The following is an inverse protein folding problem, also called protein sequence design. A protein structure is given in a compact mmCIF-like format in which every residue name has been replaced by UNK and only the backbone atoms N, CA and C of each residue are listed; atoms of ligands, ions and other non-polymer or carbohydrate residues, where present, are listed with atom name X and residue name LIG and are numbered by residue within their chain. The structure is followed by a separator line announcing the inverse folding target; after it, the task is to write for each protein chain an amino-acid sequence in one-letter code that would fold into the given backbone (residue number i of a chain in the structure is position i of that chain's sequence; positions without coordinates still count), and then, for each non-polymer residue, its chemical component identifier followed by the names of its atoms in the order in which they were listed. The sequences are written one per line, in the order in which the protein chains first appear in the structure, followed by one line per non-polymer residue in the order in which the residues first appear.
data_IF_254233595894
#
_entry.id   IF_254233595894
#
_cell.length_a   1.000
_cell.length_b   1.000
_cell.length_c   1.000
_cell.angle_alpha   90.00
_cell.angle_beta   90.00
_cell.angle_gamma   90.00
#
_symmetry.space_group_name_H-M   'P 1'
#
loop_
_entity.id
_entity.type
_entity.pdbx_description
1 polymer ?
#
# COMPACT_ATOMS: atom_id res chain seq x y z
N UNK A 1 -56.73 -3.13 97.16
CA UNK A 1 -57.96 -2.80 97.72
C UNK A 1 -58.24 -4.09 99.11
N UNK A 2 -58.23 -3.05 99.80
CA UNK A 2 -58.68 -3.30 101.35
C UNK A 2 -59.93 -3.39 101.32
N UNK A 3 -60.64 -4.77 101.36
CA UNK A 3 -61.72 -4.86 102.20
C UNK A 3 -61.57 -6.08 102.80
N UNK A 4 -61.90 -6.01 104.21
CA UNK A 4 -61.97 -7.11 104.89
C UNK A 4 -63.49 -6.79 105.72
N UNK A 5 -64.59 -7.45 105.47
CA UNK A 5 -65.47 -7.67 106.24
C UNK A 5 -66.03 -8.80 106.04
N UNK A 6 -65.97 -9.36 107.34
CA UNK A 6 -67.37 -10.60 107.95
C UNK A 6 -68.47 -10.75 107.29
N UNK A 7 -67.90 -12.21 107.52
CA UNK A 7 -69.25 -13.35 107.27
C UNK A 7 -68.43 -14.37 108.56
N UNK A 8 -68.77 -14.22 109.59
CA UNK A 8 -68.38 -14.91 110.84
C UNK A 8 -68.84 -16.25 111.13
N UNK A 9 -68.75 -17.26 111.12
CA UNK A 9 -68.81 -18.54 111.77
C UNK A 9 -70.04 -18.63 111.82
N UNK A 10 -70.80 -20.11 111.25
CA UNK A 10 -71.93 -20.59 111.27
C UNK A 10 -71.09 -22.47 110.83
N UNK A 11 -70.84 -22.56 112.12
CA UNK A 11 -70.54 -24.00 112.23
C UNK A 11 -71.83 -24.71 112.20
N UNK A 12 -72.03 -25.81 111.25
CA UNK A 12 -72.31 -27.08 111.66
C UNK A 12 -73.25 -27.99 110.39
N UNK A 13 -73.08 -29.50 110.06
CA UNK A 13 -73.79 -30.12 109.30
C UNK A 13 -73.45 -30.51 108.05
N UNK A 14 -72.86 -31.57 108.31
CA UNK A 14 -71.64 -32.18 106.95
C UNK A 14 -72.96 -33.21 106.26
N UNK A 15 -73.98 -32.54 106.13
CA UNK A 15 -74.87 -32.95 104.90
C UNK A 15 -75.51 -32.19 104.48
N UNK A 16 -75.34 -31.04 104.47
CA UNK A 16 -76.30 -29.88 103.79
C UNK A 16 -75.69 -28.73 102.74
N UNK A 17 -74.46 -29.24 101.88
CA UNK A 17 -73.57 -28.66 101.17
C UNK A 17 -74.02 -29.23 99.65
N UNK A 18 -75.38 -29.73 99.11
CA UNK A 18 -76.05 -30.41 98.15
C UNK A 18 -77.23 -28.98 97.53
N UNK A 19 -76.86 -27.92 98.24
CA UNK A 19 -77.96 -26.79 98.06
C UNK A 19 -77.28 -25.43 97.70
N UNK A 20 -76.42 -25.55 97.37
CA UNK A 20 -75.97 -24.22 96.16
C UNK A 20 -76.70 -24.09 95.11
N UNK A 21 -77.90 -23.47 94.77
CA UNK A 21 -78.17 -23.49 93.35
C UNK A 21 -77.51 -23.56 92.39
N UNK A 22 -77.93 -24.97 91.83
CA UNK A 22 -78.07 -25.02 90.43
C UNK A 22 -77.95 -23.91 89.63
N UNK A 23 -77.75 -22.64 89.92
CA UNK A 23 -78.15 -22.18 88.41
C UNK A 23 -77.76 -22.42 87.17
N UNK A 24 -79.10 -22.51 86.53
CA UNK A 24 -78.90 -23.08 84.88
C UNK A 24 -78.04 -23.08 84.57
N UNK A 25 -77.07 -23.35 84.33
CA UNK A 25 -75.57 -23.29 83.44
C UNK A 25 -76.02 -23.56 82.17
N UNK A 26 -76.57 -22.86 81.33
CA UNK A 26 -77.00 -22.88 80.34
C UNK A 26 -76.00 -22.03 79.36
N UNK A 27 -74.80 -23.00 78.95
CA UNK A 27 -74.05 -22.75 78.20
C UNK A 27 -73.85 -22.20 77.02
N UNK A 28 -74.04 -21.37 75.89
CA UNK A 28 -74.27 -21.15 74.37
C UNK A 28 -73.34 -22.23 73.45
N UNK A 29 -74.19 -22.62 72.42
CA UNK A 29 -73.29 -23.46 71.52
C UNK A 29 -71.77 -22.92 71.27
N UNK A 30 -71.55 -21.85 71.27
CA UNK A 30 -69.94 -20.69 71.42
C UNK A 30 -69.85 -20.85 71.98
N UNK A 31 -69.80 -20.55 73.22
CA UNK A 31 -69.06 -20.62 74.33
C UNK A 31 -68.29 -20.53 74.92
N UNK A 32 -66.69 -19.94 75.25
CA UNK A 32 -65.12 -19.76 75.35
C UNK A 32 -65.28 -21.70 76.35
N UNK A 33 -66.30 -21.21 77.25
CA UNK A 33 -66.17 -22.26 78.39
C UNK A 33 -66.15 -23.44 77.95
N UNK A 34 -66.95 -23.47 76.90
CA UNK A 34 -66.93 -25.30 76.49
C UNK A 34 -65.96 -26.04 75.95
N UNK A 35 -64.52 -24.64 75.19
CA UNK A 35 -63.33 -25.19 74.83
C UNK A 35 -62.46 -25.90 75.94
N UNK A 36 -62.65 -25.33 76.99
CA UNK A 36 -61.89 -25.59 78.37
C UNK A 36 -62.22 -27.11 78.42
N UNK A 37 -60.86 -27.84 78.90
CA UNK A 37 -60.65 -28.95 79.31
C UNK A 37 -60.58 -28.97 81.06
N UNK A 38 -61.52 -29.34 82.13
CA UNK A 38 -61.29 -29.26 83.46
C UNK A 38 -60.17 -30.07 83.52
N UNK A 39 -59.45 -30.26 84.87
CA UNK A 39 -58.50 -31.50 85.24
C UNK A 39 -59.65 -32.11 86.37
N UNK A 40 -59.77 -33.95 85.82
CA UNK A 40 -60.54 -34.76 86.65
C UNK A 40 -60.22 -34.80 88.13
N UNK A 41 -61.18 -34.74 88.64
CA UNK A 41 -60.98 -34.51 90.46
C UNK A 41 -59.98 -33.33 91.45
N UNK A 42 -60.95 -32.36 91.12
CA UNK A 42 -59.89 -31.50 91.64
C UNK A 42 -61.07 -31.05 92.52
N UNK A 43 -60.78 -30.27 93.72
CA UNK A 43 -61.93 -30.12 95.12
C UNK A 43 -62.72 -28.57 94.89
N UNK A 44 -62.23 -27.65 93.74
CA UNK A 44 -62.41 -26.70 93.60
C UNK A 44 -63.34 -26.27 92.39
N UNK A 45 -63.37 -27.86 91.95
CA UNK A 45 -64.40 -27.41 90.30
C UNK A 45 -65.81 -26.79 90.15
N UNK A 46 -66.29 -26.88 91.47
CA UNK A 46 -67.75 -26.46 91.17
C UNK A 46 -67.64 -24.70 91.30
N UNK A 47 -66.41 -24.05 92.41
CA UNK A 47 -66.39 -22.82 92.54
C UNK A 47 -65.80 -22.21 91.05
N UNK A 48 -64.58 -22.59 90.65
CA UNK A 48 -63.74 -22.90 89.47
C UNK A 48 -64.60 -22.52 88.20
N UNK A 49 -65.79 -23.40 87.51
CA UNK A 49 -66.52 -22.88 87.20
C UNK A 49 -67.80 -22.05 87.07
N UNK A 50 -68.44 -21.63 88.27
CA UNK A 50 -69.36 -20.47 88.67
C UNK A 50 -68.44 -19.12 88.34
N UNK A 51 -67.09 -19.18 88.77
CA UNK A 51 -66.31 -18.25 88.69
C UNK A 51 -65.95 -17.99 87.25
N UNK A 52 -65.53 -19.12 86.73
CA UNK A 52 -65.15 -19.04 85.23
C UNK A 52 -66.77 -18.66 84.22
N UNK A 53 -67.84 -19.32 84.55
CA UNK A 53 -69.57 -18.44 84.25
C UNK A 53 -69.33 -16.89 84.49
N UNK A 54 -69.53 -16.47 85.47
CA UNK A 54 -69.38 -15.26 86.07
C UNK A 54 -68.63 -14.73 85.58
N UNK A 55 -67.63 -14.68 85.16
CA UNK A 55 -66.59 -13.73 84.79
C UNK A 55 -66.43 -14.08 83.28
N UNK A 56 -66.04 -15.55 82.72
CA UNK A 56 -65.31 -15.65 80.97
C UNK A 56 -66.35 -16.39 80.83
N UNK A 57 -67.58 -16.41 80.55
CA UNK A 57 -68.60 -16.56 79.65
C UNK A 57 -68.62 -15.78 78.39
N UNK A 58 -67.88 -16.08 77.44
CA UNK A 58 -67.89 -15.12 76.56
C UNK A 58 -68.06 -16.03 75.08
N UNK A 59 -68.84 -15.74 73.96
CA UNK A 59 -68.95 -16.13 72.99
C UNK A 59 -68.08 -16.25 71.83
N UNK A 60 -67.53 -17.12 71.37
CA UNK A 60 -66.50 -17.30 70.24
C UNK A 60 -67.06 -16.94 68.81
N UNK A 61 -66.75 -16.20 68.22
CA UNK A 61 -66.76 -15.51 67.08
C UNK A 61 -65.68 -15.63 65.85
N UNK A 62 -65.98 -16.15 64.59
CA UNK A 62 -64.81 -16.26 63.65
C UNK A 62 -64.99 -14.75 63.00
N UNK A 63 -66.18 -13.98 62.62
CA UNK A 63 -65.99 -12.81 61.92
C UNK A 63 -66.07 -11.62 62.69
N UNK A 64 -66.01 -10.50 62.22
CA UNK A 64 -65.62 -8.94 62.89
C UNK A 64 -67.72 -8.73 62.32
N UNK A 65 -68.15 -8.88 61.52
CA UNK A 65 -69.65 -8.81 61.27
C UNK A 65 -70.36 -9.08 62.88
N UNK A 66 -70.15 -10.89 62.94
CA UNK A 66 -71.18 -11.29 64.08
C UNK A 66 -70.65 -10.57 65.14
N UNK A 67 -69.23 -10.29 65.44
CA UNK A 67 -68.76 -9.47 66.52
C UNK A 67 -69.47 -8.40 67.03
N UNK A 68 -69.90 -7.53 66.37
CA UNK A 68 -70.33 -6.41 65.97
C UNK A 68 -71.94 -6.61 66.61
N UNK A 69 -72.26 -7.49 65.64
CA UNK A 69 -74.13 -8.19 65.95
C UNK A 69 -74.18 -8.37 67.43
N UNK A 70 -73.47 -9.14 67.88
CA UNK A 70 -73.71 -9.84 69.43
C UNK A 70 -73.71 -8.39 70.65
N UNK A 71 -74.71 -8.23 71.23
CA UNK A 71 -74.24 -7.30 72.34
C UNK A 71 -73.56 -7.77 73.89
N UNK A 72 -73.92 -9.12 73.75
CA UNK A 72 -72.90 -9.27 74.98
C UNK A 72 -71.24 -9.96 74.75
N UNK A 73 -70.63 -10.17 76.22
CA UNK A 73 -69.20 -10.79 75.87
C UNK A 73 -69.32 -11.83 74.59
N UNK A 74 -68.20 -11.41 73.65
CA UNK A 74 -67.61 -11.78 72.73
C UNK A 74 -66.35 -12.07 72.56
N UNK A 75 -65.57 -12.85 71.76
CA UNK A 75 -64.32 -13.09 71.48
C UNK A 75 -63.43 -13.90 70.07
N UNK A 76 -62.79 -13.10 69.60
CA UNK A 76 -62.23 -13.66 68.18
C UNK A 76 -60.87 -14.36 68.12
N UNK A 77 -60.40 -14.91 67.17
CA UNK A 77 -59.70 -16.17 67.02
C UNK A 77 -58.27 -15.07 66.91
N UNK A 78 -58.65 -13.85 66.59
CA UNK A 78 -57.32 -13.04 66.32
C UNK A 78 -56.84 -11.86 68.05
N UNK A 79 -57.76 -12.41 68.88
CA UNK A 79 -57.56 -11.91 70.10
C UNK A 79 -58.88 -10.54 70.22
N UNK A 80 -59.27 -10.21 69.83
CA UNK A 80 -60.38 -8.85 69.89
C UNK A 80 -60.99 -9.27 71.11
N UNK A 81 -61.58 -8.66 72.17
CA UNK A 81 -62.11 -8.98 73.66
C UNK A 81 -63.43 -7.74 73.49
N UNK A 82 -64.59 -8.64 73.46
CA UNK A 82 -65.64 -7.26 73.73
C UNK A 82 -66.21 -7.55 75.19
N UNK A 83 -65.97 -6.44 75.79
CA UNK A 83 -66.77 -6.92 77.42
C UNK A 83 -68.27 -6.02 77.35
N UNK A 84 -68.69 -6.47 78.33
CA UNK A 84 -70.41 -5.84 78.92
C UNK A 84 -70.51 -4.33 78.93
N UNK A 85 -70.73 -4.00 78.05
CA UNK A 85 -71.37 -2.05 78.21
C UNK A 85 -70.37 -1.90 76.65
N UNK A 86 -70.04 -2.38 75.64
CA UNK A 86 -69.31 -2.19 74.79
C UNK A 86 -67.87 -1.55 74.66
N UNK A 87 -67.56 -2.13 75.61
CA UNK A 87 -65.70 -1.52 75.47
C UNK A 87 -65.11 -3.15 74.28
N UNK A 88 -64.38 -2.44 73.55
CA UNK A 88 -63.61 -3.00 72.92
C UNK A 88 -61.64 -3.15 73.33
N UNK A 89 -61.41 -4.40 73.20
CA UNK A 89 -59.75 -4.15 73.70
C UNK A 89 -59.13 -5.24 72.79
N UNK A 90 -58.17 -4.88 72.51
CA UNK A 90 -56.88 -5.36 71.33
C UNK A 90 -56.02 -5.45 72.25
N UNK A 91 -55.17 -6.73 72.37
CA UNK A 91 -54.00 -6.87 72.43
C UNK A 91 -53.03 -6.84 71.21
N UNK A 92 -52.24 -6.21 70.62
CA UNK A 92 -51.24 -5.70 69.55
C UNK A 92 -50.29 -6.12 69.89
N UNK A 93 -49.63 -6.82 71.13
CA UNK A 93 -47.92 -6.69 71.64
C UNK A 93 -47.82 -8.54 70.77
N UNK A 94 -46.95 -8.25 69.97
CA UNK A 94 -46.26 -9.54 68.92
C UNK A 94 -46.06 -10.68 69.60
N UNK A 95 -45.01 -10.26 71.02
CA UNK A 95 -45.23 -11.32 71.81
C UNK A 95 -46.34 -12.40 72.43
N UNK A 96 -47.40 -12.05 72.45
CA UNK A 96 -48.24 -12.44 72.77
C UNK A 96 -49.17 -13.14 71.65
N UNK A 97 -48.53 -13.31 70.64
CA UNK A 97 -49.45 -14.16 69.65
C UNK A 97 -48.80 -15.59 69.65
N UNK A 98 -46.79 -15.63 69.68
CA UNK A 98 -46.18 -16.77 70.30
C UNK A 98 -47.12 -17.93 70.76
N UNK A 99 -46.74 -19.29 70.24
CA UNK A 99 -47.44 -20.31 70.74
C UNK A 99 -46.25 -20.54 71.90
N UNK A 100 -45.31 -20.07 72.44
CA UNK A 100 -44.56 -20.07 73.33
C UNK A 100 -45.07 -19.29 74.47
N UNK A 101 -45.93 -18.49 74.14
CA UNK A 101 -46.76 -17.54 75.25
C UNK A 101 -47.77 -18.23 76.05
N UNK A 102 -48.43 -18.98 75.17
CA UNK A 102 -49.17 -19.92 75.88
C UNK A 102 -49.51 -20.38 76.92
N UNK A 103 -50.16 -20.22 78.12
CA UNK A 103 -50.75 -20.87 79.57
C UNK A 103 -50.98 -21.62 79.90
N UNK A 104 -51.87 -22.67 78.97
CA UNK A 104 -52.82 -23.11 79.35
C UNK A 104 -53.07 -24.56 78.99
N UNK A 105 -52.68 -25.35 80.33
CA UNK A 105 -52.36 -26.58 80.00
C UNK A 105 -51.80 -27.85 81.76
N UNK A 106 -51.78 -28.81 81.86
CA UNK A 106 -51.41 -29.46 83.02
C UNK A 106 -50.01 -29.78 82.50
N UNK A 107 -49.10 -29.32 81.49
CA UNK A 107 -48.00 -29.64 81.32
C UNK A 107 -47.11 -28.83 80.55
N UNK A 108 -45.98 -28.40 80.34
CA UNK A 108 -45.30 -27.78 79.33
C UNK A 108 -44.48 -28.10 78.36
N UNK A 109 -44.34 -29.53 78.41
CA UNK A 109 -43.80 -30.20 77.79
C UNK A 109 -44.06 -29.88 75.96
N UNK A 110 -45.04 -29.02 75.39
CA UNK A 110 -45.04 -28.65 73.99
C UNK A 110 -44.26 -27.52 74.37
N UNK A 111 -44.50 -26.35 74.81
CA UNK A 111 -43.76 -25.39 74.91
C UNK A 111 -42.21 -25.38 75.00
N UNK A 112 -41.77 -26.54 75.97
CA UNK A 112 -40.40 -26.91 75.70
C UNK A 112 -39.75 -27.06 74.73
N UNK A 113 -40.42 -27.80 74.02
CA UNK A 113 -40.23 -28.37 72.35
C UNK A 113 -40.03 -27.42 71.46
N UNK A 114 -41.19 -26.64 71.51
CA UNK A 114 -41.23 -25.83 70.58
C UNK A 114 -40.03 -24.68 70.75
N UNK A 115 -40.14 -24.14 72.30
CA UNK A 115 -38.43 -23.10 72.19
C UNK A 115 -37.23 -24.03 72.12
N UNK A 116 -37.10 -25.50 72.23
CA UNK A 116 -35.86 -26.30 71.72
C UNK A 116 -35.77 -25.88 70.31
N UNK A 117 -36.96 -26.31 70.16
CA UNK A 117 -37.10 -26.17 68.27
C UNK A 117 -36.11 -24.67 67.78
N UNK A 118 -36.65 -23.70 68.24
CA UNK A 118 -36.57 -22.71 67.72
C UNK A 118 -35.27 -22.09 68.29
N UNK A 119 -34.72 -22.70 69.16
CA UNK A 119 -33.19 -22.52 69.75
C UNK A 119 -31.86 -23.07 69.00
N UNK A 120 -32.92 -24.27 68.39
CA UNK A 120 -31.53 -25.23 67.28
C UNK A 120 -31.50 -24.44 66.01
N UNK A 121 -33.00 -23.82 65.65
CA UNK A 121 -33.04 -23.20 63.85
C UNK A 121 -32.16 -21.84 64.45
N UNK A 122 -32.66 -21.21 65.34
CA UNK A 122 -31.23 -19.91 65.10
C UNK A 122 -29.52 -20.23 65.62
N UNK A 123 -29.18 -21.12 66.04
CA UNK A 123 -28.04 -21.83 66.06
C UNK A 123 -27.62 -22.29 64.76
N UNK A 124 -28.24 -22.66 64.00
CA UNK A 124 -28.19 -22.45 63.32
C UNK A 124 -27.75 -21.86 61.65
N UNK A 125 -29.02 -21.19 61.91
CA UNK A 125 -29.02 -19.44 61.31
C UNK A 125 -27.51 -18.59 61.21
N UNK A 126 -26.89 -18.57 62.84
CA UNK A 126 -25.65 -18.20 63.62
C UNK A 126 -24.55 -18.80 62.64
N UNK A 127 -24.17 -20.15 63.06
CA UNK A 127 -23.37 -20.70 62.10
C UNK A 127 -23.99 -20.70 60.70
N UNK A 128 -24.60 -20.51 60.08
CA UNK A 128 -24.59 -20.50 58.15
C UNK A 128 -23.88 -18.58 58.12
N UNK A 129 -24.51 -18.01 59.16
CA UNK A 129 -24.48 -16.60 59.42
C UNK A 129 -22.94 -16.21 59.19
N UNK A 130 -21.99 -16.48 60.35
CA UNK A 130 -20.66 -16.61 60.67
C UNK A 130 -19.92 -17.41 59.30
N UNK A 131 -20.53 -18.35 58.95
CA UNK A 131 -19.63 -18.94 57.99
C UNK A 131 -19.99 -17.91 56.33
N UNK A 132 -20.89 -17.10 56.16
CA UNK A 132 -21.12 -16.14 54.97
C UNK A 132 -19.69 -14.74 55.86
N UNK A 133 -20.00 -14.86 56.93
CA UNK A 133 -18.53 -13.59 57.25
C UNK A 133 -17.51 -14.03 57.16
N UNK A 134 -16.99 -15.13 57.42
CA UNK A 134 -15.81 -15.59 56.83
C UNK A 134 -15.12 -15.28 55.51
N UNK A 135 -16.47 -15.71 54.54
CA UNK A 135 -15.94 -15.83 53.36
C UNK A 135 -15.85 -14.78 52.43
N UNK A 136 -16.56 -13.44 53.28
CA UNK A 136 -16.61 -12.18 52.45
C UNK A 136 -15.14 -11.46 53.42
N UNK A 137 -14.90 -11.94 54.43
CA UNK A 137 -13.81 -11.66 55.00
C UNK A 137 -12.23 -11.83 54.35
N UNK A 138 -12.51 -13.25 54.34
CA UNK A 138 -11.52 -14.06 52.93
C UNK A 138 -11.34 -13.11 51.38
N UNK A 139 -12.92 -12.48 50.70
CA UNK A 139 -12.70 -11.99 49.73
C UNK A 139 -12.26 -10.73 49.77
N UNK A 140 -12.35 -10.22 50.81
CA UNK A 140 -11.67 -8.73 51.31
C UNK A 140 -10.10 -8.68 51.45
N UNK A 141 -9.65 -9.85 52.17
CA UNK A 141 -8.34 -10.00 52.23
C UNK A 141 -7.88 -10.11 50.72
N UNK A 142 -8.41 -11.34 50.05
CA UNK A 142 -7.84 -11.24 48.59
C UNK A 142 -8.10 -10.09 47.49
N UNK A 143 -9.19 -8.98 47.70
CA UNK A 143 -9.05 -7.88 47.18
C UNK A 143 -8.19 -6.73 47.59
N UNK A 144 -7.97 -6.71 48.61
CA UNK A 144 -6.82 -5.89 49.39
C UNK A 144 -5.59 -6.21 48.63
N UNK A 145 -4.57 -7.98 48.60
CA UNK A 145 -3.89 -8.18 47.91
C UNK A 145 -3.86 -7.92 46.60
N UNK A 146 -4.44 -8.06 45.92
CA UNK A 146 -4.62 -7.96 44.23
C UNK A 146 -4.48 -6.47 44.14
N UNK A 147 -5.71 -5.49 45.08
CA UNK A 147 -5.34 -3.77 44.95
C UNK A 147 -3.61 -3.72 45.07
N UNK A 148 -3.09 -4.22 46.21
CA UNK A 148 -1.42 -3.95 46.92
C UNK A 148 -0.60 -4.50 45.16
N UNK A 149 -0.76 -5.36 44.79
CA UNK A 149 -0.33 -5.88 43.76
C UNK A 149 -0.52 -4.99 42.57
N UNK A 150 -1.54 -4.62 42.21
CA UNK A 150 -1.47 -3.64 41.12
C UNK A 150 -0.91 -2.66 41.28
N UNK A 151 -1.14 -1.78 42.65
CA UNK A 151 -0.45 -0.80 43.08
C UNK A 151 1.23 -0.46 42.78
N UNK A 152 1.52 -1.61 43.30
CA UNK A 152 2.81 -2.46 43.54
C UNK A 152 3.32 -2.23 41.41
N UNK A 153 2.58 -2.91 40.72
CA UNK A 153 2.56 -3.22 39.36
C UNK A 153 2.48 -1.45 38.73
N UNK A 154 2.05 -0.45 39.15
CA UNK A 154 1.61 1.29 38.32
C UNK A 154 2.54 1.62 39.40
N UNK A 155 3.08 1.32 40.42
CA UNK A 155 4.41 2.19 40.90
C UNK A 155 5.96 1.91 39.91
N UNK A 156 5.99 0.52 39.54
CA UNK A 156 6.87 0.18 38.71
C UNK A 156 7.14 0.62 36.81
N UNK A 157 5.92 1.23 36.88
CA UNK A 157 5.38 1.04 35.61
C UNK A 157 4.33 2.26 35.40
N UNK A 158 4.90 3.38 34.75
CA UNK A 158 4.41 4.80 34.78
C UNK A 158 3.91 4.97 33.23
N UNK A 159 4.20 4.23 32.19
CA UNK A 159 2.80 4.26 31.11
C UNK A 159 2.59 2.29 30.87
N UNK A 160 1.98 2.48 30.04
CA UNK A 160 1.18 0.84 29.67
C UNK A 160 2.42 0.21 28.27
N UNK A 161 2.56 1.49 28.02
CA UNK A 161 3.72 0.70 26.74
C UNK A 161 4.84 0.34 27.06
N UNK A 162 5.26 0.43 28.39
CA UNK A 162 6.26 -0.31 28.87
C UNK A 162 5.83 -2.12 29.59
N UNK A 163 4.59 -1.98 29.38
CA UNK A 163 4.12 -3.40 29.68
C UNK A 163 3.74 -4.42 28.16
N UNK A 164 3.48 -3.37 27.09
CA UNK A 164 3.14 -3.75 26.34
C UNK A 164 3.74 -4.09 25.26
N UNK A 165 4.23 -4.97 25.34
CA UNK A 165 5.45 -5.85 24.43
C UNK A 165 4.69 -6.29 23.20
N UNK A 166 3.32 -6.77 23.40
CA UNK A 166 2.61 -7.70 22.17
C UNK A 166 2.49 -6.59 21.26
N UNK A 167 1.58 -5.29 20.95
CA UNK A 167 1.65 -4.38 19.96
C UNK A 167 3.27 -3.83 19.83
N UNK A 168 4.16 -3.87 20.33
CA UNK A 168 5.67 -4.29 19.74
C UNK A 168 6.09 -5.11 18.49
N UNK A 169 5.57 -6.58 19.57
CA UNK A 169 5.94 -7.23 18.58
C UNK A 169 5.20 -6.99 17.32
N UNK A 170 3.37 -6.53 17.31
CA UNK A 170 2.39 -6.92 15.91
C UNK A 170 3.32 -5.76 15.34
N UNK A 171 3.67 -4.48 15.69
CA UNK A 171 4.51 -3.23 14.63
C UNK A 171 5.78 -4.12 14.19
N UNK A 172 6.73 -4.72 15.05
CA UNK A 172 8.03 -5.38 14.69
C UNK A 172 7.35 -6.69 13.24
N UNK A 173 6.72 -7.64 13.42
CA UNK A 173 6.16 -8.10 12.47
C UNK A 173 5.24 -7.52 10.76
N UNK A 174 4.84 -6.22 11.22
CA UNK A 174 4.11 -5.53 9.93
C UNK A 174 5.28 -4.96 9.58
N UNK A 175 6.58 -4.30 9.92
CA UNK A 175 7.26 -3.66 9.65
C UNK A 175 8.30 -4.82 8.36
N UNK A 176 8.35 -5.78 9.38
CA UNK A 176 9.16 -7.18 8.93
C UNK A 176 8.44 -7.54 7.16
N UNK A 177 7.19 -7.55 7.44
CA UNK A 177 6.67 -8.00 5.76
C UNK A 177 6.54 -6.79 5.00
N UNK A 178 6.49 -5.25 5.79
CA UNK A 178 6.85 -4.23 4.64
C UNK A 178 7.92 -4.42 3.92
N UNK A 179 9.18 -5.02 4.61
CA UNK A 179 10.31 -4.80 4.03
C UNK A 179 10.47 -6.41 3.18
N UNK A 180 9.80 -7.29 3.70
CA UNK A 180 9.94 -8.47 2.66
C UNK A 180 9.74 -8.08 1.08
N UNK A 181 8.67 -7.49 1.15
CA UNK A 181 7.54 -6.86 0.03
C UNK A 181 8.45 -5.99 -0.59
N UNK A 182 9.09 -5.06 0.01
CA UNK A 182 9.80 -4.00 -0.79
C UNK A 182 11.34 -4.40 -1.01
N UNK A 183 11.66 -5.71 -0.41
CA UNK A 183 13.06 -6.37 -0.98
C UNK A 183 12.80 -7.08 -1.86
N UNK A 184 11.43 -8.15 -2.35
CA UNK A 184 10.90 -8.34 -3.54
C UNK A 184 10.51 -7.47 -4.41
N UNK A 185 10.25 -6.52 -4.30
CA UNK A 185 9.69 -5.49 -5.51
C UNK A 185 11.03 -4.86 -6.05
N UNK A 186 11.98 -4.61 -5.36
CA UNK A 186 13.61 -4.09 -5.11
C UNK A 186 14.31 -5.24 -6.40
N UNK A 187 14.21 -6.67 -5.68
CA UNK A 187 14.96 -7.67 -6.77
C UNK A 187 14.33 -7.79 -8.29
N UNK A 188 12.92 -7.61 -8.14
CA UNK A 188 12.26 -7.37 -9.62
C UNK A 188 12.61 -6.43 -10.38
N UNK A 189 12.64 -4.86 -9.37
CA UNK A 189 13.08 -4.04 -10.63
C UNK A 189 14.97 -4.28 -10.98
N UNK A 190 15.37 -4.96 -10.11
CA UNK A 190 16.59 -5.14 -10.23
C UNK A 190 16.54 -6.20 -11.98
N UNK A 191 16.04 -7.21 -11.82
CA UNK A 191 16.40 -7.65 -12.71
C UNK A 191 15.33 -7.56 -13.99
N UNK A 192 14.64 -6.35 -14.18
CA UNK A 192 13.94 -5.60 -14.70
C UNK A 192 14.95 -4.76 -15.28
N UNK A 193 15.57 -4.29 -14.51
CA UNK A 193 17.10 -3.50 -15.21
C UNK A 193 17.98 -4.17 -15.50
N UNK A 194 18.43 -4.93 -15.43
CA UNK A 194 19.41 -5.88 -15.85
C UNK A 194 18.72 -6.44 -17.49
N UNK A 195 17.81 -7.18 -17.60
CA UNK A 195 17.51 -7.50 -18.50
C UNK A 195 17.41 -6.17 -20.01
N UNK A 196 16.84 -4.70 -19.34
CA UNK A 196 16.71 -3.84 -20.10
C UNK A 196 17.93 -3.13 -20.76
N UNK A 197 18.95 -3.68 -19.62
CA UNK A 197 20.39 -3.52 -20.17
C UNK A 197 21.13 -4.64 -21.03
N UNK A 198 20.65 -5.77 -21.19
CA UNK A 198 21.10 -6.84 -21.95
C UNK A 198 19.99 -6.22 -23.49
N UNK A 199 18.64 -6.14 -23.26
CA UNK A 199 18.25 -5.56 -24.88
C UNK A 199 18.67 -4.29 -25.37
N UNK A 200 19.02 -3.32 -24.24
CA UNK A 200 19.72 -1.91 -24.79
C UNK A 200 21.38 -2.32 -25.49
N UNK A 201 21.63 -3.50 -24.94
CA UNK A 201 22.94 -3.45 -25.67
C UNK A 201 23.05 -4.62 -27.17
N UNK A 202 22.22 -5.31 -27.03
CA UNK A 202 21.63 -6.47 -28.48
C UNK A 202 20.82 -5.05 -29.83
N UNK A 203 20.65 -4.20 -28.90
CA UNK A 203 20.11 -3.08 -30.29
C UNK A 203 21.17 -2.54 -30.67
N UNK A 204 22.10 -1.77 -29.56
CA UNK A 204 23.46 -1.31 -29.82
C UNK A 204 23.92 -2.10 -31.22
N UNK A 205 24.56 -3.52 -30.72
CA UNK A 205 25.13 -4.41 -31.66
C UNK A 205 24.32 -4.75 -33.01
N UNK A 206 23.12 -4.43 -32.95
CA UNK A 206 22.22 -4.80 -34.34
C UNK A 206 22.25 -3.18 -34.90
N UNK A 207 22.32 -1.75 -34.14
CA UNK A 207 22.59 -0.80 -35.54
C UNK A 207 24.11 -0.85 -35.57
N UNK A 208 24.85 -1.41 -34.94
CA UNK A 208 26.16 -1.04 -35.48
C UNK A 208 26.31 -2.25 -36.60
N UNK A 209 26.09 -3.45 -36.74
CA UNK A 209 25.72 -4.15 -37.67
C UNK A 209 24.83 -3.23 -38.94
N UNK A 210 23.62 -2.84 -38.42
CA UNK A 210 22.89 -2.25 -39.41
C UNK A 210 23.39 -1.22 -40.59
N UNK A 211 24.18 0.08 -39.50
CA UNK A 211 25.04 0.97 -39.86
C UNK A 211 26.72 0.35 -41.22
N UNK A 212 27.30 -0.80 -40.48
CA UNK A 212 27.70 -1.73 -41.18
C UNK A 212 27.66 -1.95 -42.93
N UNK A 213 26.36 -2.74 -42.90
CA UNK A 213 25.24 -2.79 -43.98
C UNK A 213 25.11 -1.66 -45.03
N UNK A 214 24.58 -0.42 -44.00
CA UNK A 214 24.23 0.99 -44.64
C UNK A 214 25.42 1.21 -45.82
N UNK A 215 26.69 1.35 -45.14
CA UNK A 215 27.87 1.40 -45.78
C UNK A 215 28.55 0.62 -46.64
N UNK A 216 28.40 -0.67 -46.48
CA UNK A 216 28.46 -1.59 -47.47
C UNK A 216 27.55 -0.81 -48.70
N UNK A 217 26.05 -0.81 -48.71
CA UNK A 217 25.79 -0.69 -49.42
C UNK A 217 25.77 0.51 -50.52
N UNK A 218 25.92 1.53 -49.78
CA UNK A 218 26.49 2.85 -50.45
C UNK A 218 27.79 2.70 -51.19
N UNK A 219 28.81 2.22 -50.17
CA UNK A 219 30.07 2.05 -51.34
C UNK A 219 29.67 1.13 -52.76
N UNK A 220 28.51 0.29 -52.55
CA UNK A 220 27.83 -0.89 -53.64
C UNK A 220 27.20 0.25 -54.64
N UNK A 221 26.73 1.02 -54.16
CA UNK A 221 25.75 2.31 -54.67
C UNK A 221 26.35 2.69 -55.86
N UNK A 222 27.53 3.48 -54.91
CA UNK A 222 28.50 4.60 -55.41
C UNK A 222 29.42 3.99 -56.94
N UNK A 223 29.81 2.52 -56.38
CA UNK A 223 30.52 2.00 -57.27
C UNK A 223 29.96 1.45 -59.01
N UNK A 224 27.87 1.34 -58.82
CA UNK A 224 27.59 1.29 -59.72
C UNK A 224 26.98 2.47 -60.69
N UNK A 225 27.50 3.81 -59.54
CA UNK A 225 26.98 4.70 -60.09
C UNK A 225 27.96 5.56 -61.12
N UNK A 226 29.29 4.87 -60.59
CA UNK A 226 30.69 5.26 -61.10
C UNK A 226 30.96 4.38 -62.83
N UNK A 227 30.19 3.18 -63.16
CA UNK A 227 30.16 2.38 -63.71
C UNK A 227 29.56 2.73 -65.17
N UNK A 228 27.84 3.19 -64.62
CA UNK A 228 27.04 3.81 -65.50
C UNK A 228 27.52 5.20 -65.93
N UNK A 229 28.01 5.79 -65.61
CA UNK A 229 28.53 7.26 -65.88
C UNK A 229 30.14 6.74 -67.03
N UNK A 230 30.55 6.02 -66.64
CA UNK A 230 31.60 5.41 -67.61
C UNK A 230 31.16 4.77 -68.70
N UNK A 231 30.34 3.97 -68.63
CA UNK A 231 29.63 3.22 -69.76
C UNK A 231 28.52 4.48 -70.61
N UNK A 232 28.16 5.41 -69.94
CA UNK A 232 27.38 6.48 -70.94
C UNK A 232 28.76 7.06 -71.37
N UNK A 233 29.49 7.63 -70.81
CA UNK A 233 31.14 8.36 -71.48
C UNK A 233 31.23 7.88 -72.65
N UNK A 234 32.27 6.34 -72.40
CA UNK A 234 32.20 5.68 -73.51
C UNK A 234 31.61 5.25 -74.45
N UNK A 235 30.15 5.20 -74.47
CA UNK A 235 29.21 5.18 -75.29
C UNK A 235 28.84 6.14 -76.30
N UNK A 236 28.95 7.79 -75.74
CA UNK A 236 28.70 9.05 -76.41
C UNK A 236 30.29 9.28 -76.86
N UNK A 237 31.69 8.51 -76.89
CA UNK A 237 32.64 8.63 -77.50
C UNK A 237 32.28 7.95 -78.54
N UNK A 238 32.02 6.56 -78.87
CA UNK A 238 31.67 5.73 -79.78
C UNK A 238 30.57 6.28 -80.68
N UNK A 239 29.68 6.52 -80.27
CA UNK A 239 29.16 7.58 -80.84
C UNK A 239 29.73 8.54 -81.53
N UNK A 240 30.35 9.25 -81.60
CA UNK A 240 31.02 10.31 -82.15
C UNK A 240 31.88 10.11 -83.05
N UNK A 241 32.91 8.87 -82.39
CA UNK A 241 33.60 8.66 -84.19
C UNK A 241 33.39 8.10 -85.02
N UNK A 242 32.30 7.94 -85.52
CA UNK A 242 32.16 7.41 -86.50
C UNK A 242 32.86 6.13 -87.62
N UNK A 243 32.92 6.28 -88.75
CA UNK A 243 33.63 4.77 -89.07
C UNK A 243 34.78 5.35 -89.21
N UNK A 244 35.90 4.80 -88.73
CA UNK A 244 37.29 4.71 -88.66
C UNK A 244 37.83 3.61 -88.92
N UNK A 245 39.08 3.62 -89.73
CA UNK A 245 39.85 2.11 -90.25
C UNK A 245 40.40 2.06 -89.31
N UNK A 246 40.63 1.32 -88.34
CA UNK A 246 41.45 1.07 -87.13
C UNK A 246 42.76 -0.19 -87.81
N UNK A 247 42.50 -0.57 -88.46
CA UNK A 247 43.72 -1.45 -88.68
C UNK A 247 44.98 -1.42 -88.90
N UNK A 248 44.97 0.10 -89.17
CA UNK A 248 46.23 0.31 -89.37
C UNK A 248 46.73 0.98 -88.07
N UNK A 249 46.20 1.43 -87.63
CA UNK A 249 46.40 1.76 -85.45
C UNK A 249 46.50 0.73 -84.61
N UNK A 250 45.98 -0.33 -85.30
CA UNK A 250 46.02 -1.73 -84.14
C UNK A 250 46.78 -2.85 -84.72
N UNK A 251 47.49 -2.48 -85.98
CA UNK A 251 48.75 -3.04 -86.49
C UNK A 251 50.18 -2.51 -85.39
N UNK A 252 49.67 -1.43 -85.20
CA UNK A 252 51.06 -0.17 -84.79
C UNK A 252 51.16 -0.07 -83.15
N UNK A 253 50.00 -0.74 -82.58
CA UNK A 253 49.62 -0.81 -81.19
C UNK A 253 49.42 -2.39 -80.28
N UNK A 254 49.95 -3.23 -80.98
CA UNK A 254 49.57 -4.60 -80.77
C UNK A 254 49.05 -4.99 -79.03
N UNK A 255 49.80 -3.58 -78.00
CA UNK A 255 49.75 -3.92 -76.67
C UNK A 255 48.58 -3.10 -76.10
N UNK A 256 47.62 -2.69 -77.09
CA UNK A 256 46.25 -2.12 -76.47
C UNK A 256 45.04 -2.66 -77.05
N UNK A 257 45.54 -4.14 -77.12
CA UNK A 257 44.49 -5.05 -77.24
C UNK A 257 44.03 -6.14 -76.45
N UNK A 258 44.78 -6.14 -75.71
CA UNK A 258 44.69 -6.87 -73.95
C UNK A 258 45.01 -6.07 -72.64
N UNK A 259 44.21 -4.81 -72.96
CA UNK A 259 44.14 -3.95 -71.81
C UNK A 259 42.86 -4.38 -70.64
N UNK A 260 43.12 -4.52 -69.21
CA UNK A 260 41.93 -4.49 -68.97
C UNK A 260 41.32 -2.97 -68.38
N UNK A 261 39.74 -3.52 -68.18
CA UNK A 261 38.86 -2.13 -68.25
C UNK A 261 39.37 -1.00 -67.01
N UNK A 262 39.84 -1.40 -66.18
CA UNK A 262 40.99 -0.89 -64.97
C UNK A 262 42.52 0.20 -65.75
N UNK A 263 42.95 -0.51 -66.20
CA UNK A 263 44.00 0.39 -66.96
C UNK A 263 43.94 0.90 -68.24
N UNK A 264 42.96 1.33 -69.04
CA UNK A 264 42.09 1.84 -69.92
C UNK A 264 42.46 3.14 -69.89
N UNK A 265 41.99 3.74 -68.59
CA UNK A 265 41.96 5.06 -68.84
C UNK A 265 43.63 5.41 -68.69
N UNK A 266 44.16 4.75 -67.74
CA UNK A 266 45.47 5.36 -67.65
C UNK A 266 46.80 4.69 -68.80
N UNK A 267 46.38 3.98 -69.64
CA UNK A 267 46.97 3.22 -71.14
C UNK A 267 46.44 4.77 -71.77
N UNK A 268 45.04 5.29 -72.30
CA UNK A 268 44.59 6.65 -72.99
C UNK A 268 45.72 8.03 -73.15
N UNK A 269 45.88 8.01 -71.49
CA UNK A 269 46.69 9.06 -70.94
C UNK A 269 47.71 9.17 -71.31
N UNK A 270 48.69 8.00 -71.17
CA UNK A 270 49.93 7.93 -71.49
C UNK A 270 50.09 8.08 -73.17
N UNK A 271 49.19 7.76 -73.56
CA UNK A 271 49.12 7.33 -75.45
C UNK A 271 48.89 9.35 -75.70
N UNK A 272 47.95 9.89 -74.84
CA UNK A 272 47.24 11.39 -75.10
C UNK A 272 49.14 12.03 -75.30
N UNK A 273 49.38 11.57 -74.01
CA UNK A 273 50.85 12.05 -73.26
C UNK A 273 51.88 12.30 -74.15
N UNK A 274 51.94 10.94 -75.22
CA UNK A 274 52.82 10.47 -76.16
C UNK A 274 52.73 11.81 -77.55
N UNK A 275 51.24 12.11 -77.37
CA UNK A 275 51.63 12.63 -78.79
C UNK A 275 51.28 13.44 -78.58
N UNK A 276 51.21 14.69 -77.79
CA UNK A 276 51.05 15.88 -77.15
C UNK A 276 52.81 16.00 -77.04
N UNK A 277 53.56 15.58 -76.45
CA UNK A 277 54.46 15.68 -76.13
C UNK A 277 55.65 15.46 -77.79
N UNK A 278 54.94 14.41 -78.66
CA UNK A 278 55.44 14.94 -80.07
C UNK A 278 54.99 16.37 -80.85
N UNK A 279 53.72 16.26 -80.60
CA UNK A 279 53.33 17.97 -80.93
C UNK A 279 54.29 18.85 -80.49
N UNK A 280 54.47 19.23 -79.25
CA UNK A 280 55.03 20.23 -78.70
C UNK A 280 56.41 19.67 -79.14
N UNK A 281 57.37 19.14 -79.77
CA UNK A 281 58.49 19.07 -80.28
C UNK A 281 58.62 19.65 -81.43
N UNK A 282 57.43 19.01 -82.20
CA UNK A 282 57.11 19.71 -83.46
C UNK A 282 57.08 21.47 -83.25
N UNK A 283 56.34 21.30 -82.61
CA UNK A 283 56.07 23.20 -82.31
C UNK A 283 57.29 23.59 -82.09
N UNK A 284 58.04 23.35 -81.08
CA UNK A 284 59.49 23.55 -80.45
C UNK A 284 60.66 23.73 -81.71
N UNK A 285 60.74 23.07 -82.73
CA UNK A 285 61.57 22.95 -84.16
C UNK A 285 60.90 23.72 -85.03
N UNK A 286 59.13 23.62 -85.05
CA UNK A 286 58.79 24.74 -86.31
C UNK A 286 59.33 26.16 -85.50
N UNK A 287 58.99 26.58 -84.38
CA UNK A 287 59.56 27.89 -83.72
C UNK A 287 60.90 28.57 -83.73
N UNK A 288 61.89 27.31 -83.37
CA UNK A 288 63.47 27.30 -83.86
C UNK A 288 63.76 28.07 -85.12
N UNK A 289 63.58 26.86 -86.00
CA UNK A 289 63.58 26.83 -87.29
C UNK A 289 62.62 28.70 -87.81
N UNK A 290 61.83 28.92 -87.55
CA UNK A 290 61.15 30.34 -87.32
C UNK A 290 62.25 31.13 -86.74
N UNK A 291 62.37 31.29 -85.98
CA UNK A 291 63.73 32.45 -85.43
C UNK A 291 65.08 32.21 -85.92
N UNK A 292 65.64 31.38 -86.71
CA UNK A 292 66.79 31.38 -87.62
C UNK A 292 66.29 31.87 -88.57
N UNK A 293 65.48 31.82 -89.35
CA UNK A 293 64.77 32.06 -90.26
C UNK A 293 65.04 33.86 -90.08
N UNK A 294 64.36 34.44 -89.14
CA UNK A 294 64.30 35.90 -88.96
C UNK A 294 65.64 36.59 -88.51
N UNK A 295 66.32 35.79 -88.17
CA UNK A 295 67.85 36.17 -87.91
C UNK A 295 68.59 36.09 -89.46
N UNK A 296 68.37 35.26 -90.04
CA UNK A 296 68.85 35.01 -91.35
C UNK A 296 67.86 36.48 -92.31
N UNK A 297 67.24 36.70 -91.99
CA UNK A 297 66.13 38.02 -92.90
C UNK A 297 67.04 39.74 -92.11
N UNK A 298 67.21 39.27 -90.83
CA UNK A 298 67.77 40.64 -90.24
C UNK A 298 69.13 40.45 -90.89
N UNK A 299 69.82 39.68 -90.98
CA UNK A 299 71.49 39.75 -91.37
C UNK A 299 71.20 40.49 -92.77
N UNK A 300 70.76 39.94 -93.83
CA UNK A 300 70.48 39.87 -95.13
C UNK A 300 70.08 41.62 -95.14
N UNK A 301 69.28 42.15 -94.26
CA UNK A 301 68.64 43.58 -94.68
C UNK A 301 69.75 44.39 -93.90
N UNK A 302 70.76 43.70 -92.87
CA UNK A 302 71.62 44.49 -92.10
C UNK A 302 73.23 43.55 -92.69
N UNK A 303 73.57 43.95 -93.71
CA UNK A 303 75.37 43.03 -94.03
C UNK A 303 76.61 43.79 -93.15
N UNK A 304 77.25 43.29 -92.91
CA UNK A 304 78.33 43.14 -92.78
C UNK A 304 79.15 44.72 -93.50
N UNK A 305 80.17 45.55 -92.75
CA UNK A 305 80.89 46.95 -93.10
C UNK A 305 81.16 46.75 -94.44
N UNK A 306 82.01 45.13 -94.51
CA UNK A 306 82.86 44.68 -95.96
C UNK A 306 81.94 45.13 -96.92
N UNK A 307 80.23 44.70 -96.96
CA UNK A 307 79.14 44.43 -97.88
C UNK A 307 79.26 46.17 -98.01
N UNK A 308 78.59 46.80 -97.17
CA UNK A 308 78.17 47.81 -97.26
C UNK A 308 79.16 49.04 -98.18
N UNK A 309 80.36 49.05 -97.97
CA UNK A 309 81.09 49.80 -98.55
C UNK A 309 81.29 48.68 -100.17
N UNK A 310 81.17 47.76 -100.67
CA UNK A 310 80.91 47.28 -101.92
C UNK A 310 79.42 47.76 -102.42
N UNK A 311 78.75 47.95 -101.99
CA UNK A 311 77.03 48.31 -102.64
C UNK A 311 76.81 49.57 -101.67
N UNK A 312 76.52 50.64 -102.09
CA UNK A 312 76.42 52.17 -101.68
C UNK A 312 74.96 51.90 -101.17
N UNK A 313 74.29 51.51 -102.26
CA UNK A 313 72.57 51.45 -102.22
C UNK A 313 72.00 50.34 -101.62
N UNK A 314 72.68 49.21 -101.04
CA UNK A 314 72.28 47.64 -100.79
C UNK A 314 71.03 47.96 -99.88
N UNK A 315 71.10 49.22 -98.65
CA UNK A 315 69.83 49.46 -98.06
C UNK A 315 68.63 49.86 -98.10
N UNK A 316 68.50 51.05 -99.40
CA UNK A 316 67.84 51.40 -100.42
C UNK A 316 66.98 49.95 -101.31
N UNK A 317 67.94 49.43 -101.46
CA UNK A 317 66.97 48.16 -102.59
C UNK A 317 66.46 46.77 -101.75
N UNK A 318 67.04 46.74 -100.64
CA UNK A 318 66.56 45.94 -99.59
C UNK A 318 65.10 46.73 -98.57
N UNK A 319 65.12 47.31 -98.37
CA UNK A 319 64.05 48.34 -97.94
C UNK A 319 62.63 47.52 -98.03
N UNK A 320 62.54 47.18 -99.17
CA UNK A 320 61.37 47.08 -99.00
C UNK A 320 60.45 45.52 -99.59
N UNK A 321 61.78 44.63 -98.86
CA UNK A 321 61.51 43.42 -98.54
C UNK A 321 60.89 42.97 -97.14
N UNK A 322 59.79 42.32 -96.94
CA UNK A 322 59.17 42.11 -95.98
C UNK A 322 59.79 41.61 -95.09
N UNK A 323 59.86 41.73 -93.68
CA UNK A 323 60.39 41.11 -92.19
C UNK A 323 59.95 39.98 -91.79
N UNK A 324 58.09 39.04 -92.24
CA UNK A 324 57.73 38.04 -91.73
C UNK A 324 58.09 36.82 -92.16
N UNK A 325 58.31 35.87 -91.83
CA UNK A 325 58.87 34.41 -92.46
C UNK A 325 57.92 34.39 -93.19
N UNK A 326 56.58 34.28 -92.97
CA UNK A 326 55.69 34.20 -94.53
C UNK A 326 55.88 34.66 -95.45
N UNK A 327 56.71 35.81 -95.87
CA UNK A 327 57.12 35.88 -96.93
C UNK A 327 58.28 35.58 -97.85
N UNK A 328 59.21 34.50 -97.03
CA UNK A 328 60.15 33.99 -98.24
C UNK A 328 60.35 33.78 -99.03
N UNK A 329 58.83 33.70 -99.71
CA UNK A 329 59.03 33.59 -101.42
C UNK A 329 59.88 34.75 -102.21
N UNK A 330 59.65 36.29 -101.40
CA UNK A 330 60.05 37.21 -101.97
C UNK A 330 61.25 37.23 -102.10
N UNK A 331 62.13 36.50 -101.18
CA UNK A 331 63.63 36.71 -100.58
C UNK A 331 64.08 35.65 -101.92
N UNK A 332 63.59 34.59 -102.37
CA UNK A 332 64.21 33.44 -102.74
C UNK A 332 64.12 34.32 -104.71
N UNK A 333 62.67 34.68 -104.46
CA UNK A 333 62.48 35.88 -106.07
C UNK A 333 63.82 36.60 -106.15
N UNK A 334 64.17 37.67 -105.76
CA UNK A 334 65.09 38.52 -104.85
C UNK A 334 66.62 38.33 -105.18
N UNK A 335 66.57 37.12 -104.94
CA UNK A 335 68.11 36.15 -105.22
C UNK A 335 68.14 35.39 -106.42
N UNK A 336 66.95 35.34 -107.11
CA UNK A 336 66.92 35.13 -108.62
C UNK A 336 67.61 36.43 -109.47
N UNK A 337 66.88 37.29 -108.78
CA UNK A 337 66.79 38.58 -109.43
C UNK A 337 68.68 39.21 -109.64
N UNK A 338 69.23 38.90 -108.62
CA UNK A 338 70.64 39.38 -108.36
C UNK A 338 71.49 38.25 -109.00
N UNK A 339 71.06 36.95 -109.53
CA UNK A 339 71.78 35.98 -110.37
C UNK A 339 71.30 36.61 -111.44
N UNK A 340 70.42 36.71 -111.81
CA UNK A 340 70.54 37.38 -113.06
C UNK A 340 70.89 38.82 -114.01
N UNK A 341 71.34 39.53 -112.99
CA UNK A 341 71.88 41.43 -112.93
C UNK A 341 73.45 40.79 -112.79
N UNK A 342 73.89 39.91 -112.67
CA UNK A 342 74.74 39.29 -112.69
C UNK A 342 75.96 38.54 -113.35
N UNK A 343 74.37 38.45 -114.76
CA UNK A 343 75.02 37.70 -115.92
C UNK A 343 74.86 38.78 -116.69
N UNK A 344 74.54 39.88 -116.60
CA UNK A 344 74.40 41.52 -117.84
C UNK A 344 76.01 41.99 -117.58
N UNK A 345 76.92 42.15 -116.37
CA UNK A 345 77.97 43.02 -116.22
C UNK A 345 79.44 41.56 -116.18
N UNK A 346 79.21 40.51 -117.40
CA UNK A 346 80.11 40.32 -117.81
C UNK A 346 79.86 40.30 -119.16
N UNK A 347 80.11 41.63 -119.88
CA UNK A 347 80.12 42.00 -121.39
C UNK A 347 81.58 42.57 -121.51
#
# INVERSE_FOLDING_TARGET
MVIICEVVSCISDTRAQRLFVSLDRTLKADSLLRKLEYKPMCLYLDWLEDRLFAEFNYSCVDSLADFNHLQEKAVTKEGLIKARGGKHEKDDRPEIRGKEHYVLGWDNKEKIAVLQAEVRQLQQEEKMTAAKVRKLEEDIKNAQKKRETYLTLFSKYDKFDDIDWQSCVLVIQQKQEQKRQLEEANNRVKILQEQLAGVRKEIGLLDDENNEAIKKKTLSENRENKLKERRNESNSALAQIGVVDTDTFESQHTDLLNVALEDLNGKRDTLQHEIDLALQKQRETKSRKNSDLKNLIYRFKNPAEEITMKYHDWRSDVSRLPEAVEFMGEYQAYYQRLLDERRFTRV
#
